data_IF_386348242867
#
_entry.id   IF_386348242867
#
_cell.length_a   1.000
_cell.length_b   1.000
_cell.length_c   1.000
_cell.angle_alpha   90.00
_cell.angle_beta   90.00
_cell.angle_gamma   90.00
#
_symmetry.space_group_name_H-M   'P 1'
#
loop_
_entity.id
_entity.type
_entity.pdbx_description
1 polymer ?
#
# COMPACT_ATOMS: atom_id res chain seq x y z
N UNK A 1 -3.57 -3.16 13.26
CA UNK A 1 -3.21 -4.11 11.55
C UNK A 1 -4.05 -3.84 10.84
N UNK A 2 -5.46 -4.76 10.57
CA UNK A 2 -6.34 -4.91 9.89
C UNK A 2 -6.49 -3.77 9.34
N UNK A 3 -6.91 -2.61 10.00
CA UNK A 3 -7.19 -1.14 9.47
C UNK A 3 -6.30 -0.98 8.70
N UNK A 4 -5.70 -0.71 8.95
CA UNK A 4 -4.24 -0.49 7.94
C UNK A 4 -4.07 -1.06 6.71
N UNK A 5 -4.45 -2.00 6.82
CA UNK A 5 -4.36 -2.64 5.67
C UNK A 5 -5.49 -2.83 4.66
N UNK A 6 -6.67 -2.18 5.29
CA UNK A 6 -8.16 -2.33 4.66
C UNK A 6 -7.86 -0.98 3.94
N UNK A 7 -7.06 0.14 4.52
CA UNK A 7 -7.34 1.49 4.01
C UNK A 7 -6.13 1.44 3.32
N UNK A 8 -5.32 0.63 2.33
CA UNK A 8 -4.56 0.55 1.26
C UNK A 8 -4.94 -0.01 0.46
N UNK A 9 -6.04 -1.36 0.90
CA UNK A 9 -6.85 -1.74 -0.05
C UNK A 9 -7.93 -1.10 -0.94
N UNK A 10 -8.53 -0.24 0.34
CA UNK A 10 -9.40 0.88 -0.73
C UNK A 10 -8.76 1.66 -1.29
N UNK A 11 -7.55 2.38 -0.96
CA UNK A 11 -6.87 3.03 -1.58
C UNK A 11 -6.30 2.49 -2.99
N UNK A 12 -5.85 1.51 -2.87
CA UNK A 12 -4.88 0.42 -4.28
C UNK A 12 -6.34 0.28 -5.20
N UNK A 13 -7.53 -0.34 -4.74
CA UNK A 13 -8.91 -0.54 -5.73
C UNK A 13 -8.83 1.37 -6.34
N UNK A 14 -8.99 1.98 -5.60
CA UNK A 14 -9.42 3.51 -5.95
C UNK A 14 -8.70 3.64 -6.91
N UNK A 15 -6.84 3.89 -6.82
CA UNK A 15 -6.27 4.08 -7.56
C UNK A 15 -6.02 3.15 -8.86
N UNK A 16 -6.58 1.94 -8.69
CA UNK A 16 -6.42 1.28 -9.79
C UNK A 16 -8.00 1.69 -10.45
N UNK A 17 -8.92 1.49 -10.25
CA UNK A 17 -10.08 1.76 -10.67
C UNK A 17 -10.22 3.23 -12.02
N UNK A 18 -8.78 4.04 -11.18
CA UNK A 18 -9.24 5.34 -11.97
C UNK A 18 -8.17 5.53 -12.48
N UNK A 19 -7.32 4.48 -13.42
CA UNK A 19 -5.97 4.20 -14.16
C UNK A 19 -5.32 5.11 -13.29
N UNK A 20 -4.69 5.12 -12.21
CA UNK A 20 -4.18 6.17 -11.30
C UNK A 20 -3.12 5.35 -10.65
N UNK A 21 -2.12 6.02 -10.33
CA UNK A 21 -0.90 5.37 -9.63
C UNK A 21 -0.53 6.52 -8.12
N UNK A 22 0.54 5.86 -7.43
CA UNK A 22 0.52 6.86 -6.51
C UNK A 22 2.05 6.55 -5.88
N UNK A 23 2.98 7.17 -5.92
CA UNK A 23 4.56 6.86 -5.45
C UNK A 23 4.56 6.18 -3.78
N UNK A 24 5.37 5.57 -3.72
CA UNK A 24 5.42 5.04 -2.26
C UNK A 24 6.06 5.88 -1.18
N UNK A 25 6.43 6.78 -1.50
CA UNK A 25 6.33 8.28 -0.80
C UNK A 25 5.33 8.99 -0.48
N UNK A 26 4.36 8.96 -1.78
CA UNK A 26 3.35 9.68 -1.27
C UNK A 26 2.24 8.92 -0.19
N UNK A 27 2.28 7.79 -0.59
CA UNK A 27 1.50 6.52 0.44
C UNK A 27 2.19 6.47 1.88
N UNK A 28 3.56 6.75 2.21
CA UNK A 28 3.87 7.13 3.30
C UNK A 28 3.78 8.25 4.34
N UNK A 29 3.45 9.33 3.45
CA UNK A 29 3.07 10.26 3.79
C UNK A 29 1.58 10.48 3.92
N UNK A 30 0.52 10.02 2.88
CA UNK A 30 -0.85 9.37 3.20
C UNK A 30 -0.97 9.03 4.87
N UNK A 31 0.07 7.77 4.88
CA UNK A 31 -0.45 6.58 6.33
C UNK A 31 0.27 7.67 7.39
N UNK A 32 1.21 8.38 7.33
CA UNK A 32 1.42 9.20 8.21
C UNK A 32 0.63 10.57 8.99
N UNK A 33 -0.45 11.07 7.97
CA UNK A 33 -1.28 11.77 7.56
C UNK A 33 -2.64 11.55 8.67
N UNK A 34 -2.70 9.66 8.42
CA UNK A 34 -3.69 8.77 8.96
C UNK A 34 -3.65 8.26 10.10
N UNK A 35 -2.54 8.83 11.24
CA UNK A 35 -1.82 8.45 12.00
C UNK A 35 -1.56 6.99 12.02
N UNK A 36 -1.18 6.29 10.89
CA UNK A 36 -1.19 4.91 10.80
C UNK A 36 0.69 5.33 11.29
N UNK A 37 1.07 3.69 12.19
CA UNK A 37 2.38 3.35 12.55
C UNK A 37 2.99 1.98 11.76
N UNK A 38 4.36 2.43 12.00
CA UNK A 38 4.81 0.64 11.19
C UNK A 38 4.17 -0.35 13.02
N UNK A 39 5.15 -1.41 12.50
CA UNK A 39 4.65 -2.60 13.84
C UNK A 39 5.56 -2.04 15.35
N UNK A 40 6.71 -1.08 14.49
CA UNK A 40 7.42 -0.78 15.76
C UNK A 40 7.25 0.60 16.80
N UNK A 41 6.18 0.88 15.80
CA UNK A 41 5.21 2.77 16.38
C UNK A 41 5.85 3.84 15.80
N UNK A 42 6.91 3.70 14.85
CA UNK A 42 7.55 4.47 13.73
C UNK A 42 6.58 5.30 12.82
N UNK A 43 7.17 6.65 12.09
CA UNK A 43 6.43 6.65 11.45
C UNK A 43 6.48 5.88 9.93
N UNK A 44 5.91 6.08 8.95
CA UNK A 44 6.53 5.57 7.34
C UNK A 44 7.33 6.21 6.34
N UNK A 45 8.35 6.05 6.23
CA UNK A 45 9.21 6.87 5.78
C UNK A 45 9.75 6.62 4.04
N UNK A 46 8.76 6.51 3.44
CA UNK A 46 9.07 5.53 2.04
C UNK A 46 9.75 4.79 1.39
N UNK A 47 10.35 4.27 2.92
CA UNK A 47 11.41 3.44 1.96
C UNK A 47 11.23 1.93 2.41
N UNK A 48 11.91 0.78 3.03
CA UNK A 48 12.01 -0.23 2.94
C UNK A 48 10.63 -0.86 3.71
N UNK A 49 10.40 0.16 4.68
CA UNK A 49 8.85 -0.67 5.24
C UNK A 49 7.73 -0.14 4.61
N UNK A 50 7.27 0.60 4.27
CA UNK A 50 6.26 1.07 3.35
C UNK A 50 6.46 0.00 2.15
N UNK A 51 7.53 -0.27 1.30
CA UNK A 51 7.28 -1.81 0.34
C UNK A 51 6.88 -2.87 1.33
N UNK A 52 7.70 -2.87 2.21
CA UNK A 52 7.12 -4.44 3.23
C UNK A 52 5.77 -4.20 3.14
N UNK A 53 5.14 -3.46 3.59
CA UNK A 53 3.72 -3.46 4.17
C UNK A 53 2.70 -3.33 3.23
N UNK A 54 3.18 -2.73 1.73
CA UNK A 54 2.47 -3.23 0.38
C UNK A 54 2.25 -4.53 0.19
N UNK A 55 3.81 -5.39 0.42
CA UNK A 55 3.75 -6.71 -0.06
C UNK A 55 3.41 -7.83 0.90
N UNK A 56 2.97 -6.95 2.39
CA UNK A 56 2.46 -8.59 3.62
C UNK A 56 1.01 -7.93 3.64
N UNK A 57 0.58 -6.44 2.82
CA UNK A 57 -1.02 -6.78 2.56
C UNK A 57 -1.45 -7.04 1.21
N UNK A 58 -0.52 -7.25 0.13
CA UNK A 58 -1.09 -8.28 -1.01
C UNK A 58 -1.01 -10.06 -0.54
N UNK A 59 0.15 -10.48 0.21
CA UNK A 59 -0.35 -11.41 1.19
C UNK A 59 -1.44 -11.46 2.01
N UNK A 60 -1.74 -10.95 2.73
CA UNK A 60 -3.33 -10.45 3.17
C UNK A 60 -4.53 -11.06 2.64
N UNK A 61 -4.12 -10.00 0.95
CA UNK A 61 -5.73 -9.92 1.04
C UNK A 61 -5.72 -11.46 -0.02
N UNK A 62 -4.70 -12.45 -0.70
CA UNK A 62 -4.30 -13.78 -0.99
C UNK A 62 -5.06 -14.40 -0.39
N UNK A 63 -4.09 -14.55 0.85
CA UNK A 63 -5.01 -15.64 1.92
C UNK A 63 -5.97 -15.12 2.15
N UNK A 64 -6.96 -14.79 2.01
CA UNK A 64 -8.23 -14.08 2.26
C UNK A 64 -9.18 -14.65 0.40
N UNK A 65 -8.27 -15.08 -0.16
CA UNK A 65 -9.07 -14.85 -1.70
C UNK A 65 -9.79 -14.27 -2.23
N UNK A 66 -9.21 -12.68 -2.23
CA UNK A 66 -9.21 -11.38 -2.74
C UNK A 66 -8.17 -11.35 -3.56
N UNK A 67 -8.11 -11.95 -4.55
CA UNK A 67 -7.22 -11.56 -5.60
C UNK A 67 -7.08 -10.67 -6.66
N UNK A 68 -8.02 -10.07 -6.92
CA UNK A 68 -8.39 -8.53 -7.86
C UNK A 68 -8.13 -7.80 -6.68
N UNK A 69 -8.32 -7.67 -6.01
CA UNK A 69 -7.84 -6.52 -4.66
C UNK A 69 -6.39 -6.51 -4.54
N UNK A 70 -6.02 -7.94 -4.13
CA UNK A 70 -4.28 -8.01 -4.29
C UNK A 70 -3.67 -7.38 -5.52
N UNK A 71 -4.06 -7.84 -6.79
CA UNK A 71 -3.61 -7.25 -7.64
C UNK A 71 -4.04 -5.75 -8.20
N UNK A 72 -4.92 -5.46 -7.68
CA UNK A 72 -5.28 -3.76 -7.49
C UNK A 72 -3.88 -3.18 -6.88
N UNK A 73 -3.63 -3.49 -5.77
CA UNK A 73 -3.12 -2.89 -4.79
C UNK A 73 -1.43 -2.96 -5.00
N UNK A 74 -1.15 -3.84 -6.00
CA UNK A 74 0.16 -4.62 -6.48
C UNK A 74 0.64 -3.51 -7.46
N UNK A 75 -0.61 -2.89 -8.68
CA UNK A 75 -0.67 -1.90 -9.47
C UNK A 75 -0.46 -0.51 -9.39
N UNK A 76 -1.23 -0.17 -8.39
CA UNK A 76 -1.42 0.78 -7.92
C UNK A 76 -0.04 1.69 -6.73
N UNK A 77 0.99 1.20 -6.56
CA UNK A 77 2.01 1.87 -5.96
C UNK A 77 3.13 1.48 -6.76
N UNK A 78 4.00 2.91 -7.43
CA UNK A 78 5.37 3.33 -8.06
C UNK A 78 6.29 3.14 -6.92
N UNK A 79 7.30 3.20 -7.64
CA UNK A 79 8.90 3.42 -6.53
C UNK A 79 8.83 5.11 -7.62
N UNK A 80 9.78 5.57 -6.96
CA UNK A 80 9.98 7.12 -7.54
C UNK A 80 10.29 7.25 -8.96
N UNK A 81 10.75 6.34 -9.30
CA UNK A 81 10.94 5.96 -11.08
C UNK A 81 10.34 5.67 -11.80
N UNK A 82 9.16 5.42 -11.55
CA UNK A 82 7.81 5.29 -11.43
C UNK A 82 7.72 3.70 -11.96
N UNK A 83 8.48 2.83 -12.07
CA UNK A 83 8.29 1.30 -11.96
C UNK A 83 7.44 0.89 -10.94
N UNK A 84 6.79 -0.52 -11.15
CA UNK A 84 6.19 -0.91 -9.82
C UNK A 84 6.85 -1.41 -8.82
N UNK A 85 6.38 -1.32 -7.49
CA UNK A 85 6.57 -1.37 -6.24
C UNK A 85 6.80 -2.54 -5.82
N UNK A 86 5.58 -3.63 -6.36
CA UNK A 86 5.32 -5.04 -6.20
C UNK A 86 6.13 -5.94 -6.66
#
# INVERSE_FOLDING_TARGET
MVEKREYVKRLGVFLHQNGTTMSITELADHLKRNHFKTDSGADYEGGRGTYGFISTTYDWLVAQGQQAEADSVAKAFTKPDGSYAY
#
